data_IF_608630145405
#
_entry.id   IF_608630145405
#
_cell.length_a   1.000
_cell.length_b   1.000
_cell.length_c   1.000
_cell.angle_alpha   90.00
_cell.angle_beta   90.00
_cell.angle_gamma   90.00
#
_symmetry.space_group_name_H-M   'P 1'
#
loop_
_entity.id
_entity.type
_entity.pdbx_description
1 polymer ?
#
# COMPACT_ATOMS: atom_id res chain seq x y z
N UNK A 1 4.66 2.79 -8.30
CA UNK A 1 4.14 3.61 -9.16
C UNK A 1 3.51 2.76 -10.15
N UNK A 2 1.89 2.91 -9.98
CA UNK A 2 0.70 1.87 -10.52
C UNK A 2 0.45 2.66 -11.75
N UNK A 3 0.37 1.97 -12.77
CA UNK A 3 -0.38 2.32 -14.42
C UNK A 3 -1.59 1.49 -14.31
N UNK A 4 -2.67 2.13 -15.18
CA UNK A 4 -3.69 1.44 -16.01
C UNK A 4 -3.07 -0.13 -16.11
N UNK A 5 -4.31 -0.92 -16.78
CA UNK A 5 -4.12 -2.54 -17.03
C UNK A 5 -4.75 -2.25 -18.83
N UNK A 6 -5.43 -1.23 -18.91
CA UNK A 6 -6.08 -0.60 -20.28
C UNK A 6 -5.16 0.63 -20.31
N UNK A 7 -5.21 0.44 -21.88
CA UNK A 7 -4.86 1.60 -22.62
C UNK A 7 -5.96 2.75 -23.36
N UNK A 8 -5.73 3.91 -23.17
CA UNK A 8 -5.75 4.48 -23.78
C UNK A 8 -5.90 5.25 -24.70
N UNK A 9 -4.93 4.84 -25.57
CA UNK A 9 -4.83 4.99 -27.03
C UNK A 9 -3.17 6.04 -27.30
N UNK A 10 -3.17 6.38 -25.98
CA UNK A 10 -1.87 7.45 -25.92
C UNK A 10 -0.83 6.99 -25.41
N UNK A 11 -1.23 6.22 -24.41
CA UNK A 11 -0.34 4.99 -23.39
C UNK A 11 -1.64 4.61 -22.63
N UNK A 12 -1.00 4.41 -21.47
CA UNK A 12 -2.08 3.57 -20.62
C UNK A 12 -2.28 5.03 -19.07
N UNK A 13 -3.65 5.30 -18.60
CA UNK A 13 -3.97 6.55 -17.67
C UNK A 13 -3.04 5.89 -16.37
N UNK A 14 -2.51 7.09 -15.73
CA UNK A 14 -2.22 7.12 -14.53
C UNK A 14 -3.07 5.99 -13.62
N UNK A 15 -2.68 5.29 -12.53
CA UNK A 15 -3.47 4.30 -12.01
C UNK A 15 -2.41 4.70 -10.22
N UNK A 16 -2.75 4.48 -9.40
CA UNK A 16 -2.87 4.68 -8.02
C UNK A 16 -2.22 3.29 -7.61
N UNK A 17 -1.64 3.64 -6.12
CA UNK A 17 -0.38 1.74 -5.99
C UNK A 17 0.46 1.85 -6.13
N UNK A 18 1.08 0.47 -5.74
CA UNK A 18 1.84 -0.46 -6.55
C UNK A 18 3.19 -0.67 -4.99
N UNK A 19 4.08 -1.31 -5.54
CA UNK A 19 4.98 -2.22 -4.92
C UNK A 19 5.72 -1.47 -4.16
N UNK A 20 6.02 -1.50 -3.11
CA UNK A 20 6.88 -1.10 -1.90
C UNK A 20 7.89 -2.29 -1.03
N UNK A 21 9.29 -1.77 -1.23
CA UNK A 21 10.57 -2.56 -1.40
C UNK A 21 10.90 -2.21 0.27
N UNK A 22 11.17 -2.65 1.41
CA UNK A 22 12.36 -2.20 2.54
C UNK A 22 12.40 -3.52 2.68
N UNK A 23 13.96 -2.72 2.63
CA UNK A 23 15.10 -3.80 2.69
C UNK A 23 15.84 -3.34 4.24
N UNK A 24 16.42 -4.13 5.28
CA UNK A 24 17.35 -3.56 6.24
C UNK A 24 17.08 -5.11 7.27
N UNK A 25 18.08 -4.65 8.21
CA UNK A 25 17.91 -5.66 9.52
C UNK A 25 17.70 -6.00 10.52
N UNK A 26 16.79 -4.97 10.08
CA UNK A 26 15.39 -4.70 11.51
C UNK A 26 14.14 -4.94 10.58
N UNK A 27 14.33 -5.69 9.40
CA UNK A 27 13.01 -5.89 8.66
C UNK A 27 12.57 -7.33 8.54
N UNK A 28 11.30 -7.66 9.32
CA UNK A 28 10.71 -9.10 9.17
C UNK A 28 10.56 -9.53 7.69
N UNK A 29 12.29 -9.65 6.72
CA UNK A 29 11.99 -10.04 5.34
C UNK A 29 11.63 -11.29 4.60
N UNK A 30 11.85 -11.30 3.85
CA UNK A 30 11.22 -11.98 2.90
C UNK A 30 9.47 -12.63 3.23
N UNK A 31 8.91 -11.73 3.20
CA UNK A 31 7.52 -11.62 3.05
C UNK A 31 6.62 -10.59 2.65
N UNK A 32 5.54 -10.88 1.81
CA UNK A 32 4.65 -9.72 1.52
C UNK A 32 3.75 -9.69 2.44
N UNK A 33 3.27 -8.37 2.46
CA UNK A 33 2.31 -7.51 3.44
C UNK A 33 1.11 -7.47 2.64
N UNK A 34 0.02 -7.57 2.61
CA UNK A 34 -0.76 -7.33 1.63
C UNK A 34 -1.24 -8.39 0.88
N UNK A 35 -2.25 -8.66 -0.09
CA UNK A 35 -2.52 -9.71 -1.23
C UNK A 35 -2.03 -8.56 -2.69
N UNK A 36 -1.15 -9.65 -3.38
CA UNK A 36 -0.93 -9.16 -4.95
C UNK A 36 -2.37 -9.34 -5.86
N UNK A 37 -2.88 -8.28 -6.22
CA UNK A 37 -4.30 -8.55 -7.14
C UNK A 37 -3.63 -9.37 -8.21
N UNK A 38 -5.33 -9.52 -8.12
CA UNK A 38 -5.37 -10.76 -9.37
C UNK A 38 -5.76 -9.46 -10.89
N UNK A 39 -4.97 -9.17 -12.06
CA UNK A 39 -4.48 -8.39 -12.76
C UNK A 39 -5.68 -8.89 -14.02
N UNK A 40 -6.65 -8.76 -13.96
CA UNK A 40 -7.52 -8.93 -14.79
C UNK A 40 -8.63 -7.70 -14.48
N UNK A 41 -8.87 -6.91 -16.17
CA UNK A 41 -10.34 -6.40 -16.37
C UNK A 41 -11.77 -6.51 -15.74
N UNK A 42 -11.87 -5.96 -15.08
CA UNK A 42 -13.79 -6.21 -14.62
C UNK A 42 -13.37 -6.96 -13.48
N UNK A 43 -12.36 -7.56 -12.74
CA UNK A 43 -12.31 -7.87 -11.91
C UNK A 43 -12.29 -7.89 -10.28
N UNK A 44 -12.30 -8.35 -9.52
CA UNK A 44 -13.12 -8.02 -8.05
C UNK A 44 -12.21 -6.53 -7.38
N UNK A 45 -10.97 -6.86 -7.79
CA UNK A 45 -10.26 -5.16 -7.16
C UNK A 45 -9.95 -4.10 -8.37
N UNK A 46 -10.78 -4.50 -9.37
CA UNK A 46 -10.68 -3.20 -10.39
C UNK A 46 -11.61 -2.37 -10.50
N UNK A 47 -11.60 -1.53 -10.07
CA UNK A 47 -12.90 0.23 -9.87
C UNK A 47 -13.29 0.27 -11.22
N UNK A 48 -12.75 0.00 -12.15
CA UNK A 48 -13.18 0.42 -13.64
C UNK A 48 -12.09 0.89 -14.06
N UNK A 49 -11.50 0.55 -15.59
CA UNK A 49 -10.91 0.92 -16.46
C UNK A 49 -9.21 0.18 -16.28
N UNK A 50 -9.24 -1.10 -15.30
CA UNK A 50 -7.77 -1.49 -15.17
C UNK A 50 -7.34 -0.53 -13.87
N UNK A 51 -7.88 0.06 -13.03
CA UNK A 51 -7.62 0.72 -12.02
C UNK A 51 -7.77 -0.62 -10.70
N UNK A 52 -5.91 -0.88 -10.26
CA UNK A 52 -6.56 -1.82 -9.14
C UNK A 52 -6.34 -1.41 -8.01
N UNK A 53 -7.36 -1.58 -7.42
CA UNK A 53 -6.99 -1.04 -5.67
C UNK A 53 -6.23 -1.73 -4.76
N UNK A 54 -5.22 -1.44 -4.16
CA UNK A 54 -4.21 -2.37 -3.56
C UNK A 54 -4.91 -2.60 -2.09
N UNK A 55 -4.79 -3.78 -2.01
CA UNK A 55 -5.26 -4.32 -0.22
C UNK A 55 -4.74 -3.77 0.83
N UNK A 56 -3.68 -3.13 0.88
CA UNK A 56 -2.91 -2.52 1.96
C UNK A 56 -2.62 -0.65 1.54
N UNK A 57 -2.79 0.01 3.01
CA UNK A 57 -2.76 1.42 2.32
C UNK A 57 -1.40 1.82 2.53
N UNK A 58 -1.20 3.08 1.83
CA UNK A 58 0.78 3.65 2.01
C UNK A 58 0.12 4.11 3.22
N UNK A 59 -1.04 3.96 4.05
CA UNK A 59 -0.93 4.98 5.15
C UNK A 59 -0.04 4.27 6.75
N UNK A 60 -1.17 2.49 6.29
CA UNK A 60 -0.32 1.38 7.26
C UNK A 60 0.72 1.33 7.20
N UNK A 61 1.55 1.77 5.38
CA UNK A 61 2.68 1.33 5.30
C UNK A 61 3.57 2.41 6.32
N UNK A 62 3.35 3.72 6.17
CA UNK A 62 3.74 4.83 6.72
C UNK A 62 3.73 5.01 8.10
N UNK A 63 2.79 4.40 8.77
CA UNK A 63 2.39 4.27 10.17
C UNK A 63 3.26 3.11 10.70
N UNK A 64 3.60 1.85 10.23
CA UNK A 64 4.58 0.87 10.66
C UNK A 64 5.82 1.29 10.75
N UNK A 65 6.23 2.01 9.66
CA UNK A 65 7.68 2.14 9.46
C UNK A 65 8.05 3.65 10.71
N UNK A 66 6.66 4.58 10.85
CA UNK A 66 7.34 5.85 11.34
C UNK A 66 7.71 5.35 12.48
N UNK A 67 6.61 4.26 13.26
CA UNK A 67 6.30 3.13 14.93
C UNK A 67 7.84 3.75 15.00
N UNK A 68 8.34 2.50 13.88
CA UNK A 68 10.02 1.90 14.16
C UNK A 68 10.81 3.13 14.39
N UNK A 69 10.50 4.14 13.83
CA UNK A 69 11.39 5.56 14.27
C UNK A 69 10.93 6.33 15.31
N UNK A 70 10.51 5.70 16.26
CA UNK A 70 9.69 5.88 17.48
C UNK A 70 9.04 7.32 17.83
N UNK A 71 7.80 7.21 16.59
CA UNK A 71 6.66 8.03 16.57
C UNK A 71 5.60 7.24 17.82
N UNK A 72 4.83 8.18 18.31
CA UNK A 72 3.80 7.53 19.77
C UNK A 72 2.39 7.15 18.51
N UNK A 73 1.93 6.39 18.77
CA UNK A 73 0.60 5.72 18.43
C UNK A 73 -0.31 6.95 18.93
N UNK A 74 -0.70 8.13 19.25
CA UNK A 74 -1.49 8.92 19.43
C UNK A 74 -1.18 9.97 18.51
N UNK A 75 0.52 9.87 17.62
CA UNK A 75 0.92 11.26 17.00
C UNK A 75 0.31 10.22 15.51
N UNK A 76 0.42 9.19 14.77
CA UNK A 76 0.60 8.09 13.18
C UNK A 76 -0.64 8.93 13.14
N UNK A 77 -1.55 9.47 13.14
CA UNK A 77 -2.69 10.07 12.08
C UNK A 77 -1.91 11.82 11.89
N UNK A 78 -1.14 12.52 12.26
CA UNK A 78 0.32 13.26 11.64
C UNK A 78 0.52 12.69 10.53
N UNK A 79 1.58 11.48 10.48
CA UNK A 79 2.27 11.05 9.42
C UNK A 79 0.97 10.47 8.69
N UNK A 80 0.33 9.92 8.95
CA UNK A 80 -0.61 8.54 8.19
C UNK A 80 -2.05 9.33 8.51
N UNK A 81 -2.38 9.99 7.56
CA UNK A 81 -3.52 10.95 7.92
C UNK A 81 -5.20 10.00 7.84
N UNK A 82 -5.17 9.09 7.27
CA UNK A 82 -6.05 7.92 7.35
C UNK A 82 -6.07 7.08 8.02
N UNK A 83 -4.97 6.99 8.92
CA UNK A 83 -4.95 5.02 9.47
C UNK A 83 -5.74 5.05 10.26
N UNK A 84 -6.58 6.04 10.78
CA UNK A 84 -8.02 5.73 11.78
C UNK A 84 -8.78 5.23 11.57
N UNK A 85 -9.06 4.55 9.84
CA UNK A 85 -9.90 3.90 8.77
C UNK A 85 -9.33 2.84 9.10
N UNK A 86 -7.81 1.80 9.07
CA UNK A 86 -7.75 0.55 9.55
C UNK A 86 -7.76 0.10 10.64
N UNK A 87 -8.54 -1.03 10.99
CA UNK A 87 -8.34 -1.83 12.18
C UNK A 87 -6.58 -2.27 12.72
N UNK A 88 -6.15 -2.51 11.11
CA UNK A 88 -4.67 -3.06 11.28
C UNK A 88 -3.93 -1.57 10.88
N UNK A 89 -3.23 -0.94 12.25
CA UNK A 89 -2.38 0.19 12.03
C UNK A 89 -1.04 0.05 11.43
N UNK A 90 -0.67 -1.00 12.23
CA UNK A 90 0.99 -1.44 11.97
C UNK A 90 0.62 -2.74 11.23
N UNK A 91 1.34 -2.75 10.25
CA UNK A 91 1.25 -3.96 9.23
C UNK A 91 2.70 -5.09 9.90
N UNK A 92 3.38 -4.74 10.86
CA UNK A 92 4.37 -5.40 11.31
C UNK A 92 5.24 -5.74 10.68
N UNK A 93 6.09 -4.95 9.89
CA UNK A 93 6.75 -5.70 9.07
C UNK A 93 8.32 -4.77 9.14
N UNK A 94 8.20 -4.22 10.48
CA UNK A 94 9.68 -3.85 11.26
C UNK A 94 9.77 -4.60 13.05
N UNK A 95 10.82 -5.09 13.41
CA UNK A 95 11.19 -5.85 14.72
C UNK A 95 10.98 -4.48 15.93
#
# INVERSE_FOLDING_TARGET
>A
FGRTLTSNGDGTDHAWGGNQLIVGDAVFGQRMYGDYPLLQINGPEDVGGGRMIPSTSADQFAATLTKWFGIDDADLSVVAPNIDNFLQRDLGFML
#
